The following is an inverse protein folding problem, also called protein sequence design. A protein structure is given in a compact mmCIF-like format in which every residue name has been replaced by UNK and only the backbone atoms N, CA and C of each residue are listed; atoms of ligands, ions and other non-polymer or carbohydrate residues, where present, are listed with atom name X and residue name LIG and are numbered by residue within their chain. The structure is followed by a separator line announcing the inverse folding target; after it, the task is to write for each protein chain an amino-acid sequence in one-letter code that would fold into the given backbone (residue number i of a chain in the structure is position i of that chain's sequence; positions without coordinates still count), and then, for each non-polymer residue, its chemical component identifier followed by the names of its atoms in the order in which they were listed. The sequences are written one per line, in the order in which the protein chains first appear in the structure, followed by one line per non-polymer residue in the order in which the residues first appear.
data_IF_913655448972
#
_entry.id   IF_913655448972
#
_cell.length_a   1.000
_cell.length_b   1.000
_cell.length_c   1.000
_cell.angle_alpha   90.00
_cell.angle_beta   90.00
_cell.angle_gamma   90.00
#
_symmetry.space_group_name_H-M   'P 1'
#
loop_
_entity.id
_entity.type
_entity.pdbx_description
1 polymer ?
#
# COMPACT_ATOMS: atom_id res chain seq x y z
N UNK A 1 1.64 -73.41 68.13
CA UNK A 1 2.53 -72.47 67.66
C UNK A 1 2.62 -72.16 66.21
N UNK A 2 1.34 -71.87 65.53
CA UNK A 2 0.99 -71.62 63.69
C UNK A 2 0.83 -70.21 63.47
N UNK A 3 0.26 -69.63 64.47
CA UNK A 3 -0.35 -68.03 63.94
C UNK A 3 0.29 -67.34 63.57
N UNK A 4 1.71 -66.97 64.08
CA UNK A 4 2.30 -66.05 64.25
C UNK A 4 3.16 -65.82 62.53
N UNK A 5 3.02 -66.57 61.47
CA UNK A 5 3.72 -66.26 60.24
C UNK A 5 3.02 -65.82 58.83
N UNK A 6 1.62 -65.95 59.12
CA UNK A 6 0.82 -65.28 58.06
C UNK A 6 1.05 -63.98 57.90
N UNK A 7 1.24 -63.04 58.80
CA UNK A 7 1.21 -61.63 58.81
C UNK A 7 1.98 -60.53 58.38
N UNK A 8 2.88 -61.20 57.76
CA UNK A 8 4.46 -60.83 57.13
C UNK A 8 4.04 -60.64 55.53
N UNK A 9 3.51 -61.19 55.09
CA UNK A 9 3.14 -61.17 53.60
C UNK A 9 2.12 -59.99 52.54
N UNK A 10 1.37 -59.50 53.45
CA UNK A 10 0.72 -59.18 53.25
C UNK A 10 0.93 -57.41 52.57
N UNK A 11 2.04 -56.88 53.23
CA UNK A 11 2.46 -55.17 53.41
C UNK A 11 3.51 -54.99 52.44
N UNK A 12 3.66 -55.69 50.98
CA UNK A 12 4.65 -55.47 49.92
C UNK A 12 3.84 -55.29 48.74
N UNK A 13 2.94 -54.99 49.01
CA UNK A 13 1.85 -54.92 47.48
C UNK A 13 1.12 -53.33 47.35
N UNK A 14 1.88 -52.19 47.43
CA UNK A 14 1.43 -50.61 47.67
C UNK A 14 2.62 -50.12 47.63
N UNK A 15 3.66 -50.46 46.51
CA UNK A 15 4.72 -49.69 45.90
C UNK A 15 3.74 -49.02 44.53
N UNK A 16 3.27 -47.61 45.03
CA UNK A 16 2.42 -47.04 43.81
C UNK A 16 3.37 -46.48 42.81
N UNK A 17 2.83 -47.62 41.54
CA UNK A 17 3.51 -47.19 40.33
C UNK A 17 3.59 -45.74 40.29
N UNK A 18 5.00 -44.87 40.46
CA UNK A 18 4.95 -43.68 40.17
C UNK A 18 4.71 -43.05 38.69
N UNK A 19 3.44 -43.06 38.11
CA UNK A 19 3.35 -42.26 37.12
C UNK A 19 4.67 -41.46 36.32
N UNK A 20 5.48 -42.15 35.75
CA UNK A 20 6.45 -40.83 35.03
C UNK A 20 5.41 -40.08 34.38
N UNK A 21 5.58 -38.89 34.82
CA UNK A 21 5.21 -37.71 34.03
C UNK A 21 6.05 -37.88 32.68
N UNK A 22 4.94 -37.89 31.63
CA UNK A 22 5.63 -38.21 30.16
C UNK A 22 6.51 -36.62 30.26
N UNK A 23 7.40 -36.38 29.11
CA UNK A 23 8.04 -35.34 29.04
C UNK A 23 7.12 -34.54 28.74
N UNK A 24 6.92 -33.18 29.00
CA UNK A 24 6.41 -32.35 28.22
C UNK A 24 6.91 -31.67 26.66
N UNK A 25 6.59 -32.27 25.76
CA UNK A 25 7.13 -32.18 24.56
C UNK A 25 7.06 -30.41 24.41
N UNK A 26 8.16 -29.59 24.41
CA UNK A 26 8.21 -28.37 24.71
C UNK A 26 8.28 -27.98 23.17
N UNK A 27 7.48 -27.82 22.67
CA UNK A 27 6.99 -26.92 20.71
C UNK A 27 8.33 -26.24 20.92
N UNK A 28 9.22 -26.24 19.94
CA UNK A 28 10.42 -25.46 19.73
C UNK A 28 10.10 -24.36 18.76
N UNK A 29 9.86 -23.14 19.07
CA UNK A 29 9.42 -22.16 18.63
C UNK A 29 10.38 -21.95 17.99
N UNK A 30 11.42 -21.83 17.75
CA UNK A 30 12.81 -21.63 17.26
C UNK A 30 12.39 -21.15 15.80
N UNK A 31 12.36 -22.23 14.48
CA UNK A 31 11.49 -22.46 12.99
C UNK A 31 10.88 -21.42 12.42
N UNK A 32 9.53 -21.21 13.96
CA UNK A 32 8.41 -20.49 13.67
C UNK A 32 9.05 -19.01 13.55
N UNK A 33 9.77 -18.66 15.04
CA UNK A 33 10.28 -16.98 14.63
C UNK A 33 10.75 -17.05 13.77
N UNK A 34 11.96 -18.20 12.89
CA UNK A 34 13.21 -17.83 12.00
C UNK A 34 11.99 -17.19 10.88
N UNK A 35 11.75 -18.17 10.53
CA UNK A 35 10.40 -17.35 9.28
C UNK A 35 9.66 -16.56 9.36
N UNK A 36 9.21 -15.76 10.40
CA UNK A 36 8.21 -15.07 10.89
C UNK A 36 9.47 -13.97 10.77
N UNK A 37 10.42 -13.80 10.94
CA UNK A 37 11.32 -12.52 10.95
C UNK A 37 11.81 -12.17 9.57
N UNK A 38 12.41 -13.61 8.42
CA UNK A 38 12.34 -13.59 7.67
C UNK A 38 11.65 -13.08 6.84
N UNK A 39 10.27 -13.03 7.02
CA UNK A 39 8.63 -12.38 6.37
C UNK A 39 9.08 -11.18 6.35
N UNK A 40 9.12 -10.70 7.58
CA UNK A 40 9.36 -9.36 8.52
C UNK A 40 10.75 -8.48 7.31
N UNK A 41 11.56 -8.78 7.54
CA UNK A 41 12.88 -8.54 6.98
C UNK A 41 12.33 -8.19 5.43
N UNK A 42 11.95 -9.21 4.19
CA UNK A 42 11.06 -9.02 3.08
C UNK A 42 10.04 -8.39 3.19
N UNK A 43 8.91 -8.39 3.66
CA UNK A 43 8.34 -6.96 3.37
C UNK A 43 8.75 -5.69 4.16
N UNK A 44 10.05 -5.30 5.06
CA UNK A 44 10.93 -4.46 5.19
C UNK A 44 11.40 -3.64 4.04
N UNK A 45 12.06 -4.38 3.45
CA UNK A 45 12.87 -4.19 2.33
C UNK A 45 11.99 -3.97 1.17
N UNK A 46 10.41 -4.52 0.78
CA UNK A 46 9.75 -4.56 -0.25
C UNK A 46 8.72 -3.36 -0.06
N UNK A 47 8.62 -2.87 1.15
CA UNK A 47 7.41 -1.61 1.38
C UNK A 47 8.15 -0.82 0.66
N UNK A 48 9.17 -0.29 1.14
CA UNK A 48 9.48 1.12 0.12
C UNK A 48 9.68 1.13 -1.52
N UNK A 49 9.96 -0.13 -1.86
CA UNK A 49 10.03 -0.22 -3.37
C UNK A 49 8.71 -0.19 -3.94
N UNK A 50 7.46 -0.63 -3.56
CA UNK A 50 6.27 -0.12 -4.04
C UNK A 50 5.60 1.29 -3.69
N UNK A 51 6.00 1.91 -2.92
CA UNK A 51 6.11 3.33 -2.43
C UNK A 51 6.28 4.20 -3.91
N UNK A 52 6.70 3.90 -5.15
CA UNK A 52 6.75 4.35 -6.16
C UNK A 52 6.04 5.60 -6.88
N UNK A 53 4.88 5.82 -5.78
CA UNK A 53 4.55 7.19 -5.86
C UNK A 53 5.31 8.43 -5.94
N UNK A 54 5.12 9.10 -7.03
CA UNK A 54 5.42 10.60 -6.52
C UNK A 54 4.59 11.79 -5.55
N UNK A 55 5.17 11.69 -4.36
CA UNK A 55 4.78 12.85 -3.42
C UNK A 55 4.15 14.18 -3.99
N UNK A 56 3.28 14.48 -4.21
CA UNK A 56 2.80 15.95 -4.45
C UNK A 56 2.30 16.79 -3.37
N UNK A 57 2.51 17.39 -2.91
CA UNK A 57 1.65 18.58 -1.89
C UNK A 57 0.99 19.09 -2.69
N UNK A 58 -0.31 18.56 -2.97
CA UNK A 58 -1.55 19.70 -3.52
C UNK A 58 -2.03 20.76 -2.35
N UNK A 59 -2.57 21.66 -3.09
CA UNK A 59 -2.98 22.48 -2.34
C UNK A 59 -4.63 22.55 -2.05
N UNK A 60 -4.79 22.77 -0.72
CA UNK A 60 -5.57 22.65 0.15
C UNK A 60 -6.72 23.40 -0.58
N UNK A 61 -7.92 22.81 -0.65
CA UNK A 61 -8.62 23.58 -1.74
C UNK A 61 -10.67 22.62 -1.13
N UNK A 62 -11.23 23.77 -0.81
CA UNK A 62 -13.26 23.42 -0.51
C UNK A 62 -14.31 22.53 -1.41
N UNK A 63 -12.96 22.08 -2.80
CA UNK A 63 -13.68 21.69 -3.63
C UNK A 63 -14.33 19.85 -3.28
N UNK A 64 -15.27 19.63 -3.01
CA UNK A 64 -15.68 18.44 -2.93
C UNK A 64 -15.12 17.40 -4.06
N UNK A 65 -15.03 16.12 -3.88
CA UNK A 65 -14.62 14.93 -4.49
C UNK A 65 -15.11 14.98 -6.13
N UNK A 66 -15.01 14.96 -7.15
CA UNK A 66 -15.97 14.81 -8.21
C UNK A 66 -15.50 13.09 -8.10
N UNK A 67 -16.76 12.18 -7.58
CA UNK A 67 -16.95 11.00 -7.29
C UNK A 67 -17.21 10.91 -8.99
N UNK A 68 -16.44 10.19 -10.12
CA UNK A 68 -16.96 9.63 -11.35
C UNK A 68 -17.68 8.10 -10.65
N UNK A 69 -19.05 8.05 -10.82
CA UNK A 69 -19.45 6.79 -10.78
C UNK A 69 -18.94 5.55 -12.02
N UNK A 70 -18.27 5.75 -13.00
CA UNK A 70 -17.63 4.84 -13.30
C UNK A 70 -16.44 4.25 -13.32
N UNK A 71 -16.16 2.85 -13.27
CA UNK A 71 -14.94 2.09 -12.73
C UNK A 71 -13.42 2.56 -13.68
N UNK A 72 -13.50 3.63 -14.74
CA UNK A 72 -12.45 3.95 -15.87
C UNK A 72 -11.97 4.73 -14.42
N UNK A 73 -10.32 4.14 -13.72
CA UNK A 73 -9.64 5.33 -13.48
C UNK A 73 -9.23 6.97 -13.82
N UNK A 74 -9.81 8.18 -13.56
CA UNK A 74 -9.46 9.34 -14.42
C UNK A 74 -7.85 9.25 -14.33
N UNK A 75 -7.73 9.45 -15.68
CA UNK A 75 -6.59 9.52 -16.60
C UNK A 75 -5.82 11.13 -15.66
N UNK A 76 -4.86 10.94 -14.70
CA UNK A 76 -4.38 12.16 -14.01
C UNK A 76 -2.72 12.80 -14.53
N UNK A 77 -2.58 14.03 -14.59
CA UNK A 77 -1.37 14.69 -15.37
C UNK A 77 -1.07 15.39 -13.53
N UNK A 78 0.22 15.00 -13.45
CA UNK A 78 0.54 15.52 -12.35
C UNK A 78 1.72 16.81 -12.55
N UNK A 79 1.03 17.87 -11.73
CA UNK A 79 2.68 18.99 -12.29
C UNK A 79 3.19 18.65 -10.79
N UNK A 80 5.04 18.50 -10.89
CA UNK A 80 6.11 19.05 -9.96
C UNK A 80 6.02 20.07 -9.74
N UNK A 81 6.33 20.57 -8.41
CA UNK A 81 7.27 21.90 -7.76
C UNK A 81 8.35 22.41 -8.72
N UNK A 82 8.96 21.56 -9.66
CA UNK A 82 9.68 21.80 -10.76
C UNK A 82 9.36 22.15 -12.17
N UNK A 83 8.07 21.55 -12.54
CA UNK A 83 7.41 22.07 -13.49
C UNK A 83 7.42 20.84 -14.78
N UNK A 84 7.74 19.75 -14.00
CA UNK A 84 7.25 18.52 -14.69
C UNK A 84 6.83 17.67 -14.44
N UNK A 85 6.29 17.39 -16.11
CA UNK A 85 5.14 16.60 -16.00
C UNK A 85 4.86 15.04 -15.41
N UNK A 86 4.22 14.76 -14.90
CA UNK A 86 4.27 12.97 -15.27
C UNK A 86 2.19 12.73 -15.20
N UNK A 87 2.56 11.46 -16.23
CA UNK A 87 1.24 10.48 -16.19
C UNK A 87 1.35 9.16 -15.83
N UNK A 88 0.03 9.18 -14.80
CA UNK A 88 0.13 8.10 -13.69
C UNK A 88 1.88 8.53 -13.11
N UNK A 89 2.84 7.62 -13.47
CA UNK A 89 3.85 7.47 -13.26
C UNK A 89 5.22 7.72 -13.50
N UNK A 90 4.83 8.12 -14.66
CA UNK A 90 5.87 8.35 -16.02
C UNK A 90 6.12 9.99 -16.06
N UNK A 91 7.28 10.20 -16.02
CA UNK A 91 7.98 11.83 -16.04
C UNK A 91 7.43 11.42 -18.38
N UNK A 92 7.24 13.40 -18.69
CA UNK A 92 6.70 13.32 -19.66
C UNK A 92 6.95 14.56 -19.74
N UNK A 93 7.63 15.18 -21.37
CA UNK A 93 7.88 16.34 -21.45
C UNK A 93 6.22 17.10 -22.02
N UNK A 94 6.59 18.28 -21.86
CA UNK A 94 5.36 18.94 -22.76
C UNK A 94 5.35 18.52 -24.10
N UNK A 95 6.41 18.53 -24.54
CA UNK A 95 6.32 18.56 -26.24
C UNK A 95 5.53 16.92 -26.77
N UNK A 96 6.31 15.94 -25.86
CA UNK A 96 5.52 14.64 -25.86
C UNK A 96 3.88 14.08 -25.08
N UNK A 97 3.50 14.93 -24.54
CA UNK A 97 2.19 15.07 -23.62
C UNK A 97 1.11 14.35 -24.69
N UNK A 98 0.98 15.88 -25.61
CA UNK A 98 -0.16 15.31 -26.42
C UNK A 98 -0.15 13.75 -26.84
N UNK A 99 0.95 13.29 -27.41
CA UNK A 99 0.95 11.61 -28.05
C UNK A 99 0.83 10.68 -27.65
N UNK A 100 1.29 11.06 -25.98
CA UNK A 100 0.93 10.06 -24.62
C UNK A 100 -0.40 10.28 -24.38
N UNK A 101 -0.89 11.10 -23.91
CA UNK A 101 -2.14 11.19 -23.57
C UNK A 101 -2.99 10.83 -24.50
N UNK A 102 -3.02 10.49 -26.16
CA UNK A 102 -4.18 10.11 -27.17
C UNK A 102 -3.45 8.50 -26.78
N UNK A 103 -2.12 8.36 -26.95
CA UNK A 103 -2.27 7.11 -26.21
C UNK A 103 -2.55 6.24 -25.35
N UNK A 104 -2.48 6.77 -24.06
CA UNK A 104 -3.31 6.05 -22.69
C UNK A 104 -4.79 6.92 -22.80
N UNK A 105 -5.52 7.37 -23.33
CA UNK A 105 -7.04 7.52 -23.87
C UNK A 105 -7.47 6.86 -24.86
N UNK A 106 -6.81 5.99 -25.62
CA UNK A 106 -7.14 5.23 -26.67
C UNK A 106 -7.96 5.86 -28.26
N UNK A 107 -6.76 7.14 -28.42
CA UNK A 107 -7.70 8.43 -29.30
C UNK A 107 -8.73 8.88 -28.68
N UNK A 108 -9.14 8.87 -27.41
CA UNK A 108 -10.56 8.95 -26.81
C UNK A 108 -10.36 11.00 -26.20
N UNK A 109 -10.56 11.80 -27.46
CA UNK A 109 -10.80 13.20 -26.89
C UNK A 109 -11.73 13.31 -25.83
N UNK A 110 -12.73 12.96 -25.60
CA UNK A 110 -13.58 13.18 -24.86
C UNK A 110 -13.79 12.84 -23.37
N UNK A 111 -12.00 11.66 -23.56
CA UNK A 111 -11.95 11.50 -21.96
C UNK A 111 -11.72 12.74 -20.91
N UNK A 112 -12.08 12.20 -19.26
CA UNK A 112 -11.77 13.42 -18.14
C UNK A 112 -9.86 13.04 -18.24
N UNK A 113 -9.76 14.13 -18.25
CA UNK A 113 -8.27 14.61 -17.79
C UNK A 113 -7.97 15.25 -16.56
N UNK A 114 -7.55 15.05 -15.22
CA UNK A 114 -7.75 15.57 -14.20
C UNK A 114 -6.17 16.11 -13.97
N UNK A 115 -5.80 17.10 -13.78
CA UNK A 115 -4.36 17.42 -13.53
C UNK A 115 -4.62 18.16 -11.81
N UNK A 116 -3.13 17.47 -11.40
CA UNK A 116 -2.80 17.97 -10.12
C UNK A 116 -1.28 18.29 -9.98
N UNK A 117 -1.49 20.07 -8.88
CA UNK A 117 -0.61 20.72 -8.93
C UNK A 117 0.02 20.27 -7.72
N UNK A 118 1.54 19.86 -7.53
CA UNK A 118 2.68 20.17 -6.11
C UNK A 118 1.63 22.10 -5.69
N UNK A 119 1.65 21.83 -4.42
CA UNK A 119 1.57 23.42 -3.56
C UNK A 119 2.27 24.00 -3.87
N UNK A 120 3.51 24.23 -4.42
CA UNK A 120 4.94 24.53 -4.49
C UNK A 120 5.09 24.62 -5.77
N UNK A 121 3.95 24.34 -7.12
CA UNK A 121 4.27 23.93 -8.62
C UNK A 121 3.82 25.71 -8.80
N UNK A 122 4.19 25.89 -9.71
CA UNK A 122 4.33 27.76 -10.27
C UNK A 122 2.90 27.50 -10.88
N UNK A 123 2.23 28.51 -10.52
CA UNK A 123 1.17 28.75 -11.62
C UNK A 123 0.92 28.83 -12.90
N UNK A 124 2.12 29.28 -13.29
CA UNK A 124 2.57 28.68 -14.80
C UNK A 124 2.80 27.67 -15.57
N UNK A 125 3.23 27.28 -14.72
CA UNK A 125 3.35 25.52 -15.32
C UNK A 125 2.17 24.70 -15.06
N UNK A 126 0.98 24.90 -14.06
CA UNK A 126 0.02 24.32 -13.84
C UNK A 126 -1.04 25.11 -15.02
N UNK A 127 -1.03 25.98 -16.06
CA UNK A 127 -1.70 26.77 -16.74
C UNK A 127 -1.26 26.24 -17.53
N UNK A 128 0.11 26.22 -17.99
CA UNK A 128 1.07 25.72 -19.58
C UNK A 128 0.53 24.18 -19.69
N UNK A 129 0.17 23.24 -18.21
CA UNK A 129 0.31 21.69 -18.75
C UNK A 129 -1.32 21.95 -19.08
N UNK A 130 -2.38 22.39 -18.97
CA UNK A 130 -3.79 22.07 -19.23
C UNK A 130 -3.76 23.41 -20.42
N UNK A 131 -2.99 24.41 -20.81
CA UNK A 131 -2.75 24.96 -22.03
C UNK A 131 -3.01 24.17 -23.02
N UNK A 132 -1.62 22.99 -22.81
CA UNK A 132 -0.66 21.83 -24.16
C UNK A 132 -2.04 20.93 -23.61
N UNK A 133 -2.65 20.43 -23.03
CA UNK A 133 -3.56 19.39 -22.93
C UNK A 133 -4.76 20.02 -23.82
N UNK A 134 -5.11 20.78 -23.58
CA UNK A 134 -6.31 21.44 -24.74
C UNK A 134 -5.61 21.41 -26.30
N UNK A 135 -4.35 21.98 -26.31
CA UNK A 135 -4.56 22.16 -28.04
C UNK A 135 -4.16 20.44 -28.70
N UNK A 136 -3.93 19.58 -27.37
CA UNK A 136 -4.16 18.07 -28.05
C UNK A 136 -4.97 17.66 -28.56
N UNK A 137 -6.86 18.75 -28.05
CA UNK A 137 -8.15 18.22 -28.31
C UNK A 137 -8.76 17.41 -27.10
N UNK A 138 -8.34 17.40 -26.10
CA UNK A 138 -8.54 17.22 -24.76
C UNK A 138 -9.59 18.50 -24.46
N UNK A 139 -11.08 18.14 -24.19
CA UNK A 139 -12.00 19.70 -23.89
C UNK A 139 -12.57 18.91 -22.23
N UNK A 140 -12.21 18.43 -21.76
CA UNK A 140 -12.79 17.66 -20.59
C UNK A 140 -11.44 18.29 -19.65
N UNK A 141 -11.12 19.22 -18.87
CA UNK A 141 -9.56 18.84 -18.28
C UNK A 141 -10.17 19.67 -17.05
N UNK A 142 -10.36 18.87 -15.66
CA UNK A 142 -10.48 19.50 -14.52
C UNK A 142 -9.04 19.96 -13.70
N UNK A 143 -8.86 21.07 -12.83
CA UNK A 143 -7.97 20.62 -11.65
C UNK A 143 -8.37 20.28 -10.54
N UNK A 144 -7.34 18.97 -9.69
CA UNK A 144 -7.98 18.64 -8.81
C UNK A 144 -7.08 19.37 -7.71
N UNK A 145 -7.73 20.05 -6.11
CA UNK A 145 -6.94 20.31 -5.44
C UNK A 145 -7.39 19.39 -3.94
N UNK A 146 -6.50 19.19 -3.54
CA UNK A 146 -6.96 18.92 -1.83
C UNK A 146 -8.04 19.58 -0.79
N UNK A 147 -9.18 18.48 -0.26
CA UNK A 147 -9.72 19.48 0.63
C UNK A 147 -8.98 19.89 1.63
N UNK A 148 -9.29 21.47 2.20
CA UNK A 148 -8.97 21.59 3.55
C UNK A 148 -9.50 20.57 4.40
N UNK A 149 -7.94 20.11 5.11
CA UNK A 149 -8.40 19.19 6.66
C UNK A 149 -8.78 20.42 7.59
N UNK A 150 -10.29 20.53 7.49
CA UNK A 150 -10.24 21.71 9.04
C UNK A 150 -9.96 20.74 10.48
N UNK A 151 -8.79 21.14 10.80
CA UNK A 151 -8.35 20.76 12.13
C UNK A 151 -9.33 21.65 13.57
#
# INVERSE_FOLDING_TARGET
MAAALQQHSLREKRRGKRRKAAPMSEINVTPFVDVMLVLLIIFMVTAPLMATGIKVNLPDSDVSQLQNKNNDEPLQVLVDKRGYLYIQKTRVKYSDLAQKLRKVTDQNVNAHIYVKGDKKASYEDIIRAISSIHEAGFKRVGLVTQPKQNK
#
